data_IF_141191338518
#
_entry.id   IF_141191338518
#
_cell.length_a   1.000
_cell.length_b   1.000
_cell.length_c   1.000
_cell.angle_alpha   90.00
_cell.angle_beta   90.00
_cell.angle_gamma   90.00
#
_symmetry.space_group_name_H-M   'P 1'
#
loop_
_entity.id
_entity.type
_entity.pdbx_description
1 polymer ?
#
# COMPACT_ATOMS: atom_id res chain seq x y z
N UNK A 1 16.58 -10.31 14.23
CA UNK A 1 15.61 -9.18 14.87
C UNK A 1 14.91 -8.62 14.14
N UNK A 2 14.06 -8.49 12.89
CA UNK A 2 13.18 -8.12 11.89
C UNK A 2 12.54 -6.92 12.56
N UNK A 3 12.90 -5.74 11.88
CA UNK A 3 11.69 -4.54 12.34
C UNK A 3 10.49 -4.41 11.77
N UNK A 4 9.49 -5.21 11.46
CA UNK A 4 8.43 -5.14 11.10
C UNK A 4 7.34 -3.36 11.77
N UNK A 5 7.84 -3.68 13.12
CA UNK A 5 7.61 -2.21 13.38
C UNK A 5 7.79 -0.96 12.48
N UNK A 6 9.21 -1.29 11.98
CA UNK A 6 9.04 0.36 11.49
C UNK A 6 8.67 1.22 10.69
N UNK A 7 8.45 0.15 9.26
CA UNK A 7 7.12 0.53 8.19
C UNK A 7 6.11 0.78 8.83
N UNK A 8 5.15 -0.28 9.64
CA UNK A 8 3.86 -0.24 9.81
C UNK A 8 3.85 1.45 10.38
N UNK A 9 4.63 1.25 11.66
CA UNK A 9 4.96 2.61 12.22
C UNK A 9 4.67 3.78 11.75
N UNK A 10 5.72 3.98 11.14
CA UNK A 10 6.04 5.04 9.69
C UNK A 10 4.55 5.12 9.31
N UNK A 11 4.50 4.38 8.37
CA UNK A 11 2.58 4.59 8.05
C UNK A 11 1.51 4.99 9.23
N UNK A 12 1.80 4.77 10.20
CA UNK A 12 0.54 5.11 11.19
C UNK A 12 0.82 6.34 11.39
N UNK A 13 2.08 6.86 11.91
CA UNK A 13 2.34 8.12 12.20
C UNK A 13 2.34 9.09 10.92
N UNK A 14 2.38 9.27 9.63
CA UNK A 14 1.71 9.68 8.54
C UNK A 14 0.45 9.72 8.61
N UNK A 15 -0.47 8.94 9.03
CA UNK A 15 -1.51 8.80 9.00
C UNK A 15 -2.65 9.37 9.96
N UNK A 16 -1.87 9.54 11.40
CA UNK A 16 -2.42 10.13 12.37
C UNK A 16 -1.92 11.59 12.59
N UNK A 17 -0.66 12.40 12.05
CA UNK A 17 0.36 13.66 12.32
C UNK A 17 0.32 14.58 11.43
N UNK A 18 0.14 13.92 9.86
CA UNK A 18 0.70 14.85 8.65
C UNK A 18 0.43 14.77 7.34
N UNK A 19 -1.04 15.10 7.32
CA UNK A 19 -2.09 14.92 6.56
C UNK A 19 -1.47 15.65 5.16
N UNK A 20 -0.69 17.00 4.93
CA UNK A 20 -0.27 17.53 3.77
C UNK A 20 1.14 16.90 3.54
N UNK A 21 1.83 15.85 4.66
CA UNK A 21 2.85 15.51 4.06
C UNK A 21 2.81 13.73 3.71
N UNK A 22 1.46 13.10 4.41
CA UNK A 22 0.86 12.13 3.48
C UNK A 22 0.37 12.36 1.96
N UNK A 23 -0.12 13.29 1.64
CA UNK A 23 -0.76 13.28 0.22
C UNK A 23 0.47 13.44 -0.69
N UNK A 24 1.58 14.65 0.19
CA UNK A 24 3.01 14.70 -0.79
C UNK A 24 3.27 13.14 -0.97
N UNK A 25 3.49 12.12 -0.06
CA UNK A 25 4.16 10.87 -0.68
C UNK A 25 2.57 9.44 -1.34
N UNK A 26 1.37 10.06 -0.69
CA UNK A 26 1.06 8.33 -1.46
C UNK A 26 -0.25 9.24 -2.19
N UNK A 27 0.09 10.88 -2.79
CA UNK A 27 -0.75 11.32 -3.37
C UNK A 27 -2.20 10.94 -3.38
N UNK A 28 -3.44 10.92 -2.07
CA UNK A 28 -4.09 10.95 -1.74
C UNK A 28 -4.32 11.33 -0.70
N UNK A 29 -5.24 11.87 -0.02
CA UNK A 29 -6.05 11.93 1.77
C UNK A 29 -5.64 10.71 2.28
N UNK A 30 -5.38 10.88 3.48
CA UNK A 30 -5.42 9.76 4.45
C UNK A 30 -6.89 9.16 4.84
N UNK A 31 -8.15 9.83 4.64
CA UNK A 31 -9.80 9.53 4.10
C UNK A 31 -9.84 8.48 2.87
N UNK A 32 -8.85 9.25 1.92
CA UNK A 32 -9.35 7.97 0.72
C UNK A 32 -8.38 6.72 0.92
N UNK A 33 -7.29 7.03 1.16
CA UNK A 33 -6.08 5.75 1.25
C UNK A 33 -7.11 4.70 2.43
N UNK A 34 -7.35 4.98 3.43
CA UNK A 34 -7.89 3.89 4.53
C UNK A 34 -9.44 3.60 3.65
N UNK A 35 -9.94 4.17 3.09
CA UNK A 35 -11.29 3.94 2.50
C UNK A 35 -10.58 2.78 1.57
N UNK A 36 -9.71 3.01 0.49
CA UNK A 36 -9.26 2.11 -0.49
C UNK A 36 -9.26 1.04 0.49
N UNK A 37 -8.30 0.82 1.81
CA UNK A 37 -7.70 -0.23 2.32
C UNK A 37 -8.76 -0.99 2.58
N UNK A 38 -9.90 -0.44 3.30
CA UNK A 38 -11.16 -1.23 3.42
C UNK A 38 -11.83 -1.93 1.93
N UNK A 39 -12.01 -1.38 0.63
CA UNK A 39 -12.87 -1.77 0.03
C UNK A 39 -11.94 -2.85 -0.26
N UNK A 40 -10.29 -3.02 -0.28
CA UNK A 40 -9.79 -3.97 -0.94
C UNK A 40 -9.68 -5.21 0.25
N UNK A 41 -9.82 -5.02 1.73
CA UNK A 41 -10.12 -6.24 2.10
C UNK A 41 -11.26 -6.53 2.13
N UNK A 42 -12.47 -5.81 1.87
CA UNK A 42 -13.95 -6.78 1.48
C UNK A 42 -13.86 -7.25 0.20
N UNK A 43 -12.99 -7.04 -0.47
CA UNK A 43 -13.90 -7.31 -2.10
C UNK A 43 -12.47 -8.47 -2.47
N UNK A 44 -11.55 -8.05 -2.20
CA UNK A 44 -10.21 -8.84 -2.84
C UNK A 44 -9.63 -9.91 -1.71
N UNK A 45 -9.88 -10.12 -0.69
CA UNK A 45 -9.97 -11.80 -0.05
C UNK A 45 -8.62 -11.61 0.19
N UNK A 46 -7.85 -11.13 0.21
CA UNK A 46 -6.26 -10.99 0.86
C UNK A 46 -5.91 -11.85 2.06
N UNK A 47 -6.25 -13.61 1.82
CA UNK A 47 -6.11 -14.42 2.76
C UNK A 47 -4.69 -14.60 2.83
N UNK A 48 -3.79 -13.60 3.00
CA UNK A 48 -2.39 -13.00 3.70
C UNK A 48 -2.31 -14.75 4.89
N UNK A 49 -1.48 -15.13 4.55
CA UNK A 49 -0.76 -15.49 5.99
C UNK A 49 -0.92 -14.40 7.37
N UNK A 50 -0.78 -14.75 8.43
CA UNK A 50 -1.04 -14.21 9.86
C UNK A 50 0.24 -12.96 9.62
N UNK A 51 1.02 -12.68 8.30
CA UNK A 51 2.36 -11.44 8.13
C UNK A 51 1.94 -10.58 7.20
N UNK A 52 0.99 -11.13 6.15
CA UNK A 52 0.72 -9.88 5.29
C UNK A 52 -0.43 -8.87 6.01
N UNK A 53 -0.18 -7.68 6.20
CA UNK A 53 -0.80 -6.32 6.52
C UNK A 53 -1.05 -5.94 4.92
N UNK A 54 -2.36 -5.32 4.59
CA UNK A 54 -3.05 -5.07 3.17
C UNK A 54 -2.78 -3.51 3.01
N UNK A 55 -2.35 -3.29 4.65
CA UNK A 55 -1.84 -1.43 4.64
C UNK A 55 -0.76 -1.14 4.09
N UNK A 56 0.00 -1.94 4.67
CA UNK A 56 1.36 -1.77 4.52
C UNK A 56 1.98 -2.44 2.81
N UNK A 57 1.33 -3.14 2.00
CA UNK A 57 1.38 -4.05 0.72
C UNK A 57 1.13 -2.80 -0.05
N UNK A 58 -0.50 -2.02 0.64
CA UNK A 58 -0.76 -0.82 -0.53
C UNK A 58 -0.07 0.78 0.03
N UNK A 59 0.84 0.94 1.17
CA UNK A 59 1.81 1.67 1.36
C UNK A 59 2.40 1.56 0.38
N UNK A 60 3.09 0.35 0.33
CA UNK A 60 4.43 0.26 -0.43
C UNK A 60 4.35 0.24 -1.82
N UNK A 61 3.47 0.02 -2.54
CA UNK A 61 2.83 -0.29 -3.76
C UNK A 61 2.75 1.33 -4.20
N UNK A 62 1.46 2.39 -3.25
CA UNK A 62 1.32 4.02 -3.43
C UNK A 62 3.31 4.31 -3.65
N UNK A 63 3.89 4.02 -2.62
CA UNK A 63 5.05 4.23 -2.29
C UNK A 63 6.11 4.68 -3.79
N UNK A 64 6.02 3.40 -4.29
CA UNK A 64 6.73 2.90 -5.23
C UNK A 64 6.29 4.03 -6.65
N UNK A 65 4.78 3.99 -6.80
CA UNK A 65 4.40 4.30 -7.70
C UNK A 65 4.42 5.94 -7.66
N UNK A 66 4.11 6.64 -6.77
CA UNK A 66 3.85 8.25 -6.54
C UNK A 66 4.97 8.71 -6.37
N UNK A 67 6.46 8.29 -6.03
CA UNK A 67 7.33 8.45 -5.74
C UNK A 67 8.30 8.09 -7.11
N UNK A 68 8.54 7.73 -7.88
CA UNK A 68 9.24 6.66 -8.58
C UNK A 68 10.52 6.08 -7.54
N UNK A 69 9.99 5.72 -6.75
CA UNK A 69 11.11 5.21 -6.09
C UNK A 69 11.65 3.42 -6.06
N UNK A 70 12.74 2.98 -6.29
CA UNK A 70 13.54 2.10 -6.12
C UNK A 70 12.94 0.53 -5.21
N UNK A 71 12.84 -0.36 -5.57
CA UNK A 71 12.65 -1.31 -5.04
C UNK A 71 13.79 -1.39 -3.24
N UNK A 72 14.93 -0.96 -3.54
CA UNK A 72 16.33 -1.03 -2.88
C UNK A 72 15.98 0.09 -1.92
N UNK A 73 15.46 1.52 -2.06
CA UNK A 73 15.21 2.11 -1.47
C UNK A 73 13.87 2.20 -0.60
N UNK A 74 13.15 1.50 -1.39
CA UNK A 74 11.96 1.46 -0.48
C UNK A 74 12.16 0.05 0.85
N UNK A 75 12.96 -1.15 0.07
CA UNK A 75 13.35 -1.90 0.92
C UNK A 75 13.85 -1.12 2.78
N UNK A 76 15.20 -0.43 1.87
CA UNK A 76 15.52 0.77 3.19
C UNK A 76 14.26 1.43 4.14
N UNK A 77 13.63 1.93 3.23
CA UNK A 77 12.79 2.71 3.81
C UNK A 77 11.49 2.20 4.73
N UNK A 78 10.80 0.87 4.13
CA UNK A 78 10.60 0.08 4.95
C UNK A 78 10.96 -0.89 5.60
N UNK A 79 12.45 -1.45 5.90
CA UNK A 79 13.02 -2.12 6.97
C UNK A 79 12.56 -3.38 6.43
N UNK A 80 12.71 -3.78 5.10
CA UNK A 80 11.94 -4.79 4.57
C UNK A 80 13.02 -5.52 3.37
N UNK A 81 13.43 -6.80 3.47
CA UNK A 81 13.91 -7.01 1.83
C UNK A 81 13.49 -7.47 0.64
N UNK A 82 14.65 -6.90 -0.02
CA UNK A 82 14.02 -6.20 -1.63
C UNK A 82 13.27 -7.41 -1.94
N UNK A 83 13.27 -8.94 -1.34
CA UNK A 83 12.07 -9.61 -2.50
C UNK A 83 11.34 -9.60 -1.43
N UNK A 84 10.85 -9.27 -0.60
CA UNK A 84 9.76 -8.66 0.15
C UNK A 84 9.02 -7.82 -0.36
N UNK A 85 9.77 -6.50 -0.41
CA UNK A 85 9.35 -5.55 -1.25
C UNK A 85 8.77 -5.75 -2.84
N UNK A 86 9.59 -6.45 -3.42
CA UNK A 86 8.85 -6.89 -4.63
C UNK A 86 7.89 -7.85 -4.68
N UNK A 87 8.20 -8.93 -4.01
CA UNK A 87 6.79 -9.79 -3.64
C UNK A 87 5.34 -8.54 -3.14
N UNK A 88 5.66 -7.73 -2.54
CA UNK A 88 4.59 -6.88 -1.92
C UNK A 88 3.79 -6.09 -2.79
N UNK A 89 4.82 -5.53 -3.92
CA UNK A 89 4.54 -4.39 -4.93
C UNK A 89 3.71 -5.27 -5.90
N UNK A 90 4.01 -6.48 -6.27
CA UNK A 90 3.57 -7.48 -7.28
C UNK A 90 2.01 -7.54 -7.37
N UNK A 91 2.14 -7.94 -5.78
CA UNK A 91 0.84 -7.91 -5.21
C UNK A 91 -0.26 -6.90 -5.29
N UNK A 92 0.29 -6.03 -4.79
CA UNK A 92 -0.59 -4.72 -4.55
C UNK A 92 -0.92 -4.28 -6.02
N UNK A 93 0.26 -4.59 -7.25
CA UNK A 93 -0.60 -3.98 -8.55
C UNK A 93 -1.86 -5.03 -9.11
N UNK A 94 -1.18 -6.23 -9.25
CA UNK A 94 -2.27 -6.91 -9.02
C UNK A 94 -3.74 -6.96 -8.27
N UNK A 95 -3.82 -6.45 -6.99
CA UNK A 95 -4.97 -6.30 -6.64
C UNK A 95 -5.39 -4.59 -7.17
N UNK A 96 -4.75 -3.75 -7.31
CA UNK A 96 -4.97 -2.83 -7.78
C UNK A 96 -5.46 -2.81 -9.71
N UNK A 97 -4.89 -3.55 -9.69
CA UNK A 97 -5.70 -4.05 -11.35
C UNK A 97 -6.94 -4.64 -11.22
N UNK A 98 -7.15 -5.59 -10.78
CA UNK A 98 -8.23 -6.03 -10.69
C UNK A 98 -9.43 -5.17 -9.94
N UNK A 99 -9.30 -4.20 -8.82
CA UNK A 99 -9.74 -2.97 -8.20
C UNK A 99 -10.26 -2.38 -9.59
N UNK A 100 -9.12 -2.06 -10.88
CA UNK A 100 -10.09 -0.98 -11.57
C UNK A 100 -10.66 -1.56 -12.22
N UNK A 101 -11.07 -2.50 -12.39
CA UNK A 101 -12.07 -3.34 -13.48
C UNK A 101 -13.73 -3.03 -12.90
N UNK A 102 -13.76 -2.95 -11.46
CA UNK A 102 -14.47 -2.74 -10.91
C UNK A 102 -15.25 -1.56 -10.83
N UNK A 103 -14.22 -0.28 -10.79
CA UNK A 103 -14.44 0.82 -10.79
C UNK A 103 -14.46 1.29 -12.16
N UNK A 104 -13.64 0.83 -13.27
CA UNK A 104 -14.06 1.59 -14.56
C UNK A 104 -14.81 1.00 -15.53
N UNK A 105 -15.21 0.11 -14.82
CA UNK A 105 -16.39 -0.96 -15.78
C UNK A 105 -17.38 0.64 -16.25
N UNK A 106 -18.07 0.75 -17.51
CA UNK A 106 -18.95 1.56 -17.90
C UNK A 106 -20.48 0.77 -16.71
N UNK A 107 -21.33 1.85 -17.37
CA UNK A 107 -22.54 1.22 -15.73
C UNK A 107 -23.63 0.37 -16.95
N UNK A 108 -23.03 1.00 -18.09
CA UNK A 108 -24.10 -0.31 -19.12
C UNK A 108 -24.16 -1.62 -19.62
N UNK A 109 -24.46 -2.42 -18.74
CA UNK A 109 -24.33 -3.84 -18.32
C UNK A 109 -25.78 -4.64 -19.23
#
# INVERSE_FOLDING_TARGET
MTSAQTGNKWISELIFGHPVRFHNIFRMSQIIFNYLVCLLKSKHGMHGSHRTNIKEVLAITLFILSQNESIRATAERFQHSTETISRYFSVGIEVLAQFSLDIISPEDK
#
